data_IF_799770063763
#
_entry.id   IF_799770063763
#
_cell.length_a   1.000
_cell.length_b   1.000
_cell.length_c   1.000
_cell.angle_alpha   90.00
_cell.angle_beta   90.00
_cell.angle_gamma   90.00
#
_symmetry.space_group_name_H-M   'P 1'
#
loop_
_entity.id
_entity.type
_entity.pdbx_description
1 polymer ?
#
# COMPACT_ATOMS: atom_id res chain seq x y z
N UNK A 1 22.47 6.44 -5.13
CA UNK A 1 21.64 6.57 -6.79
C UNK A 1 21.65 4.59 -7.35
N UNK A 2 20.28 4.05 -6.87
CA UNK A 2 19.74 2.95 -7.54
C UNK A 2 20.37 2.54 -9.16
N UNK A 3 21.07 1.38 -9.35
CA UNK A 3 21.52 1.27 -10.94
C UNK A 3 21.35 -0.16 -11.31
N UNK A 4 20.00 -0.06 -11.79
CA UNK A 4 19.36 -1.57 -12.67
C UNK A 4 20.54 -1.96 -13.63
N UNK A 5 21.49 -2.16 -13.79
CA UNK A 5 22.34 -2.65 -14.95
C UNK A 5 21.71 -3.64 -15.65
N UNK A 6 22.19 -4.39 -14.93
CA UNK A 6 21.66 -5.98 -14.83
C UNK A 6 20.57 -6.53 -13.98
N UNK A 7 19.19 -7.30 -14.67
CA UNK A 7 18.05 -7.41 -13.62
C UNK A 7 18.45 -8.83 -13.16
N UNK A 8 19.37 -9.87 -13.64
CA UNK A 8 19.33 -11.23 -13.00
C UNK A 8 20.64 -11.28 -12.72
N UNK A 9 21.05 -11.08 -11.42
CA UNK A 9 22.40 -11.43 -11.10
C UNK A 9 22.89 -12.61 -10.44
N UNK A 10 21.88 -13.89 -10.39
CA UNK A 10 22.13 -15.32 -9.56
C UNK A 10 22.73 -15.09 -8.19
N UNK A 11 22.96 -13.96 -7.52
CA UNK A 11 23.27 -14.13 -6.33
C UNK A 11 21.91 -14.54 -5.65
N UNK A 12 20.73 -14.36 -5.78
CA UNK A 12 19.85 -15.17 -5.12
C UNK A 12 19.56 -16.85 -5.18
N UNK A 13 20.01 -17.64 -5.94
CA UNK A 13 19.36 -18.48 -6.22
C UNK A 13 19.86 -19.45 -5.36
N UNK A 14 20.80 -18.94 -4.53
CA UNK A 14 20.59 -20.29 -3.20
C UNK A 14 19.62 -19.67 -1.99
N UNK A 15 18.33 -19.33 -2.59
CA UNK A 15 17.34 -18.39 -1.41
C UNK A 15 17.59 -17.91 -0.66
N UNK A 16 18.93 -17.05 -0.85
CA UNK A 16 18.98 -15.56 0.11
C UNK A 16 19.07 -14.36 -0.59
N UNK A 17 18.71 -13.14 -0.19
CA UNK A 17 19.00 -11.92 -0.85
C UNK A 17 19.95 -10.70 -0.07
N UNK A 18 20.06 -9.29 -0.02
CA UNK A 18 20.65 -9.01 0.49
C UNK A 18 19.84 -7.75 1.12
N UNK A 19 19.80 -7.04 2.12
CA UNK A 19 19.66 -5.53 2.72
C UNK A 19 20.03 -4.48 2.27
N UNK A 20 20.06 -3.14 2.55
CA UNK A 20 20.28 -2.36 2.60
C UNK A 20 22.04 -1.61 3.10
N UNK A 21 22.02 -2.33 4.01
CA UNK A 21 23.16 -2.34 4.90
C UNK A 21 24.12 -3.56 4.52
N UNK A 22 23.80 -4.24 3.32
CA UNK A 22 25.12 -5.12 2.73
C UNK A 22 24.86 -6.50 3.42
N UNK A 23 24.20 -6.79 4.62
CA UNK A 23 23.47 -7.67 5.07
C UNK A 23 22.77 -8.61 4.35
N UNK A 24 22.93 -10.08 4.50
CA UNK A 24 22.10 -11.57 3.52
C UNK A 24 21.06 -11.97 4.38
N UNK A 25 19.64 -12.07 4.30
CA UNK A 25 18.77 -12.96 4.96
C UNK A 25 18.08 -13.94 3.75
N UNK A 26 17.18 -14.79 4.21
CA UNK A 26 16.77 -16.02 4.03
C UNK A 26 15.71 -14.63 2.57
N UNK A 27 15.07 -15.46 1.48
CA UNK A 27 14.16 -14.79 0.62
C UNK A 27 12.42 -15.20 1.71
N UNK A 28 12.72 -16.08 2.48
CA UNK A 28 11.64 -16.36 3.56
C UNK A 28 11.47 -15.69 5.09
N UNK A 29 12.55 -14.81 4.78
CA UNK A 29 12.91 -13.68 6.30
C UNK A 29 11.24 -13.04 5.92
N UNK A 30 10.77 -13.01 7.66
CA UNK A 30 9.72 -11.72 7.79
C UNK A 30 9.85 -10.34 7.09
N UNK A 31 11.13 -10.06 7.31
CA UNK A 31 11.01 -8.72 6.35
C UNK A 31 11.02 -8.73 4.81
N UNK A 32 11.50 -9.62 4.26
CA UNK A 32 11.45 -10.03 2.57
C UNK A 32 9.93 -9.98 2.39
N UNK A 33 9.20 -10.89 3.77
CA UNK A 33 7.91 -10.91 3.36
C UNK A 33 6.82 -9.63 3.17
N UNK A 34 7.71 -9.06 4.48
CA UNK A 34 6.81 -7.72 4.32
C UNK A 34 7.02 -6.32 2.97
N UNK A 35 8.42 -6.58 3.02
CA UNK A 35 8.51 -5.83 1.52
C UNK A 35 7.99 -6.42 0.14
N UNK A 36 8.07 -7.40 -0.02
CA UNK A 36 7.23 -8.51 -1.21
C UNK A 36 5.96 -8.04 -0.90
N UNK A 37 5.22 -8.15 0.13
CA UNK A 37 3.62 -7.35 0.28
C UNK A 37 3.31 -6.04 0.12
N UNK A 38 4.02 -4.99 0.01
CA UNK A 38 4.34 -3.71 -0.04
C UNK A 38 4.17 -3.52 -1.95
N UNK A 39 5.32 -4.44 -2.32
CA UNK A 39 5.56 -4.39 -3.66
C UNK A 39 4.38 -5.04 -4.52
N UNK A 40 3.61 -5.95 -3.97
CA UNK A 40 2.24 -6.33 -4.47
C UNK A 40 1.30 -5.54 -4.12
N UNK A 41 0.86 -4.53 -3.31
CA UNK A 41 -0.01 -3.31 -3.03
C UNK A 41 0.27 -2.73 -3.77
N UNK A 42 1.65 -2.04 -4.05
CA UNK A 42 1.68 -1.63 -5.52
C UNK A 42 1.72 -1.28 -6.67
N UNK A 43 2.18 -2.76 -6.93
CA UNK A 43 1.56 -3.45 -8.20
C UNK A 43 -0.06 -3.39 -8.14
N UNK A 44 -0.64 -3.70 -7.68
CA UNK A 44 -2.16 -3.78 -7.45
C UNK A 44 -2.52 -2.71 -7.74
N UNK A 45 -2.06 -1.36 -6.85
CA UNK A 45 -2.33 -0.13 -7.26
C UNK A 45 -2.11 0.47 -8.54
N UNK A 46 -1.35 -0.07 -9.18
CA UNK A 46 -0.79 0.35 -10.59
C UNK A 46 -2.30 -0.23 -11.15
N UNK A 47 -2.59 -1.47 -11.06
CA UNK A 47 -3.64 -1.76 -12.09
C UNK A 47 -4.88 -1.19 -11.84
N UNK A 48 -5.50 -0.48 -10.31
CA UNK A 48 -6.70 0.26 -10.20
C UNK A 48 -6.09 1.47 -10.88
N UNK A 49 -4.85 2.19 -11.35
CA UNK A 49 -4.40 3.56 -11.77
C UNK A 49 -4.58 3.52 -13.34
N UNK A 50 -4.71 2.08 -14.20
CA UNK A 50 -4.67 2.05 -15.49
C UNK A 50 -5.85 1.81 -15.87
N UNK A 51 -6.97 1.84 -15.02
CA UNK A 51 -8.83 1.93 -15.27
C UNK A 51 -9.48 2.69 -15.25
N UNK A 52 -8.04 3.79 -14.49
CA UNK A 52 -8.66 5.12 -13.90
C UNK A 52 -8.43 6.60 -15.26
N UNK A 53 -9.63 7.41 -15.64
CA UNK A 53 -8.70 8.63 -16.09
C UNK A 53 -7.69 9.07 -16.02
N UNK A 54 -7.11 9.59 -17.07
CA UNK A 54 -5.81 11.05 -16.47
C UNK A 54 -6.19 12.09 -15.53
N UNK A 55 -6.67 11.81 -14.51
CA UNK A 55 -7.14 12.90 -13.24
C UNK A 55 -6.01 13.43 -11.98
N UNK A 56 -6.36 14.11 -11.57
CA UNK A 56 -6.00 14.07 -10.08
C UNK A 56 -6.01 13.63 -9.20
N UNK A 57 -6.70 12.32 -9.02
CA UNK A 57 -7.25 10.76 -8.32
C UNK A 57 -6.22 10.24 -9.16
N UNK A 58 -5.76 9.89 -10.30
CA UNK A 58 -4.98 9.02 -10.94
C UNK A 58 -3.28 9.83 -10.47
N UNK A 59 -3.58 10.96 -10.25
CA UNK A 59 -1.84 11.53 -10.16
C UNK A 59 -1.65 11.45 -8.34
N UNK A 60 -2.70 11.33 -8.17
CA UNK A 60 -2.62 11.18 -6.30
C UNK A 60 -1.96 9.45 -5.87
N UNK A 61 -2.97 9.01 -6.80
CA UNK A 61 -2.23 7.36 -6.63
C UNK A 61 -0.80 6.70 -7.33
N UNK A 62 -0.40 7.47 -7.92
CA UNK A 62 1.15 7.73 -8.44
C UNK A 62 2.07 8.11 -7.63
N UNK A 63 1.45 9.16 -6.54
CA UNK A 63 2.74 9.14 -5.87
C UNK A 63 2.32 8.63 -4.27
N UNK A 64 1.48 8.17 -4.30
CA UNK A 64 1.30 6.48 -3.45
C UNK A 64 2.23 5.45 -3.59
N UNK A 65 2.93 5.54 -5.08
CA UNK A 65 3.50 3.96 -5.65
C UNK A 65 4.88 4.70 -5.63
N UNK A 66 5.13 5.84 -5.04
CA UNK A 66 6.41 6.48 -4.99
C UNK A 66 6.36 6.13 -3.37
N UNK A 67 5.57 6.29 -2.74
CA UNK A 67 5.84 6.29 -1.30
C UNK A 67 5.83 4.71 -0.65
N UNK A 68 5.39 4.00 -1.62
CA UNK A 68 5.06 2.39 -1.44
C UNK A 68 6.56 2.06 -1.95
N UNK A 69 7.58 2.57 -2.49
CA UNK A 69 9.05 2.62 -2.79
C UNK A 69 9.96 2.81 -1.18
N UNK A 70 9.40 3.95 -0.80
CA UNK A 70 9.98 4.95 0.32
C UNK A 70 9.66 3.93 1.44
N UNK A 71 8.51 3.33 1.42
CA UNK A 71 8.25 2.04 2.55
C UNK A 71 8.73 1.04 2.18
N UNK A 72 8.96 0.27 1.33
CA UNK A 72 9.99 -0.88 0.93
C UNK A 72 11.30 -0.57 1.28
N UNK A 73 11.84 1.12 1.17
CA UNK A 73 13.02 0.81 1.54
C UNK A 73 13.62 1.38 2.53
N UNK A 74 12.66 1.83 3.72
CA UNK A 74 12.67 1.90 4.97
C UNK A 74 12.61 0.51 5.33
N UNK A 75 11.94 -0.14 5.20
CA UNK A 75 11.73 -1.75 5.68
C UNK A 75 12.70 -2.40 5.11
N UNK A 76 13.48 -2.44 4.09
CA UNK A 76 14.77 -2.84 3.87
C UNK A 76 16.37 -1.96 4.85
N UNK A 77 15.79 -1.62 5.66
CA UNK A 77 16.72 -0.58 5.96
C UNK A 77 16.45 -0.93 7.87
N UNK A 78 17.44 -1.60 8.09
CA UNK A 78 17.53 -2.05 9.54
C UNK A 78 17.43 -0.85 10.72
N UNK A 79 17.11 -0.49 11.71
CA UNK A 79 17.10 0.99 12.12
C UNK A 79 18.21 0.84 12.97
N UNK A 80 18.78 -0.28 13.32
CA UNK A 80 19.99 -0.77 14.13
C UNK A 80 21.12 -0.61 13.56
N UNK A 81 21.13 -0.27 11.89
CA UNK A 81 22.09 -0.40 11.36
C UNK A 81 22.26 1.11 11.08
N UNK A 82 21.88 2.26 11.40
CA UNK A 82 22.55 3.64 11.87
C UNK A 82 22.96 4.18 10.31
N UNK A 83 22.44 3.89 9.11
CA UNK A 83 22.80 4.48 8.28
C UNK A 83 22.09 5.91 7.94
N UNK A 84 22.89 7.14 7.30
CA UNK A 84 22.53 8.24 7.99
C UNK A 84 22.33 8.57 6.50
N UNK A 85 21.28 9.33 6.09
CA UNK A 85 20.30 9.66 5.29
C UNK A 85 19.19 8.62 4.36
N UNK A 86 19.49 7.73 5.17
CA UNK A 86 18.39 6.18 4.63
C UNK A 86 17.02 6.70 4.65
N UNK A 87 16.23 6.66 3.95
CA UNK A 87 14.66 6.91 3.55
C UNK A 87 13.54 6.02 4.82
N UNK A 88 13.15 7.10 4.97
CA UNK A 88 11.83 6.58 5.96
C UNK A 88 10.65 7.33 5.63
N UNK A 89 10.08 6.33 6.06
CA UNK A 89 8.42 7.23 5.92
C UNK A 89 7.81 7.88 6.91
N UNK A 90 7.90 9.11 6.05
CA UNK A 90 7.89 10.22 7.70
C UNK A 90 6.08 10.68 8.07
N UNK A 91 5.70 11.00 9.12
CA UNK A 91 4.32 11.43 9.46
C UNK A 91 3.56 12.41 8.54
N UNK A 92 4.57 13.35 8.24
CA UNK A 92 3.70 14.35 6.98
C UNK A 92 3.28 13.45 5.92
N UNK A 93 4.06 12.25 5.25
CA UNK A 93 3.21 11.51 4.12
C UNK A 93 1.37 10.68 5.23
N UNK A 94 2.05 10.62 5.98
CA UNK A 94 0.65 9.63 6.47
C UNK A 94 -0.65 11.17 6.31
N UNK A 95 -0.34 12.36 7.25
CA UNK A 95 -1.03 13.46 7.39
C UNK A 95 -1.47 13.55 5.38
N UNK A 96 -0.76 13.79 4.74
CA UNK A 96 -1.36 13.43 3.36
C UNK A 96 -2.19 12.62 2.66
N UNK A 97 -2.17 11.47 3.42
CA UNK A 97 -3.36 10.51 3.29
C UNK A 97 -4.53 11.05 3.44
N UNK A 98 -4.26 11.50 5.24
CA UNK A 98 -5.87 11.82 5.80
C UNK A 98 -6.30 13.09 5.41
N UNK A 99 -5.24 14.20 5.01
CA UNK A 99 -5.93 15.28 4.09
C UNK A 99 -6.74 14.53 2.74
N UNK A 100 -6.25 13.60 2.07
CA UNK A 100 -6.78 13.28 0.94
C UNK A 100 -8.05 12.36 1.29
N UNK A 101 -8.11 11.62 2.56
CA UNK A 101 -9.50 11.16 2.69
C UNK A 101 -10.47 12.29 2.93
N UNK A 102 -9.96 13.38 3.64
CA UNK A 102 -10.83 14.08 4.17
C UNK A 102 -11.92 14.98 2.92
N UNK A 103 -10.85 15.49 1.83
CA UNK A 103 -11.42 15.26 0.89
C UNK A 103 -11.93 14.93 -0.05
N UNK A 104 -11.88 13.83 -0.33
CA UNK A 104 -12.75 12.36 -1.07
C UNK A 104 -14.00 12.49 -0.54
N UNK A 105 -13.86 12.26 0.84
CA UNK A 105 -15.04 11.35 1.93
C UNK A 105 -16.32 13.01 1.90
N UNK A 106 -15.68 14.22 1.80
CA UNK A 106 -16.62 15.82 1.76
C UNK A 106 -17.49 14.87 0.72
N UNK A 107 -17.93 15.00 -0.30
CA UNK A 107 -18.81 14.80 -1.24
C UNK A 107 -19.48 13.56 -1.06
N UNK A 108 -19.07 12.59 0.03
CA UNK A 108 -19.55 11.47 0.15
C UNK A 108 -20.86 11.27 0.90
N UNK A 109 -21.95 10.58 0.35
CA UNK A 109 -22.66 10.34 0.85
C UNK A 109 -22.57 9.25 2.64
N UNK A 110 -23.13 9.71 3.67
CA UNK A 110 -22.95 8.85 4.94
C UNK A 110 -23.24 7.13 4.55
N UNK A 111 -22.32 5.91 4.86
CA UNK A 111 -23.18 4.47 5.21
C UNK A 111 -23.98 4.47 5.60
N UNK A 112 -24.81 3.77 4.89
CA UNK A 112 -26.22 3.13 5.98
C UNK A 112 -26.05 1.16 5.91
N UNK A 113 -24.91 0.52 5.55
CA UNK A 113 -24.08 -0.45 5.42
C UNK A 113 -22.96 -0.85 4.67
N UNK A 114 -22.44 -1.82 5.05
CA UNK A 114 -21.26 -2.49 4.69
C UNK A 114 -21.64 -2.31 2.97
N UNK A 115 -20.22 -1.91 2.33
CA UNK A 115 -20.56 -1.75 0.37
C UNK A 115 -19.93 -3.48 0.21
N UNK A 116 -21.00 -3.70 -1.07
CA UNK A 116 -19.82 -4.77 -1.73
C UNK A 116 -19.20 -4.44 -2.40
N UNK A 117 -17.51 -5.26 -1.97
CA UNK A 117 -16.54 -4.91 -2.95
C UNK A 117 -16.39 -4.90 -4.74
N UNK A 118 -16.89 -4.04 -5.24
CA UNK A 118 -17.33 -3.60 -6.64
C UNK A 118 -17.66 -2.11 -7.24
N UNK A 119 -18.80 -2.50 -8.15
CA UNK A 119 -19.17 -1.70 -8.83
C UNK A 119 -18.22 -0.88 -10.22
N UNK A 120 -17.68 -0.06 -10.85
CA UNK A 120 -17.01 -0.05 -12.23
C UNK A 120 -15.81 -0.33 -11.81
N UNK A 121 -15.61 -0.88 -12.99
CA UNK A 121 -13.56 -1.83 -13.09
C UNK A 121 -12.61 -1.31 -12.24
N UNK A 122 -12.64 0.21 -12.38
CA UNK A 122 -11.27 0.99 -11.35
C UNK A 122 -12.02 1.07 -9.52
N UNK A 123 -12.99 1.11 -9.48
CA UNK A 123 -13.57 0.93 -8.02
C UNK A 123 -13.35 -0.62 -7.65
N UNK A 124 -14.11 -1.51 -8.24
CA UNK A 124 -13.07 -2.89 -8.05
C UNK A 124 -11.79 -3.28 -7.53
N UNK A 125 -11.21 -2.40 -8.68
CA UNK A 125 -9.79 -2.57 -8.39
C UNK A 125 -9.17 -1.83 -7.48
N UNK A 126 -9.36 -0.47 -6.94
CA UNK A 126 -9.32 0.50 -5.90
C UNK A 126 -9.20 -0.62 -4.58
N UNK A 127 -10.18 -1.73 -4.66
CA UNK A 127 -10.86 -2.84 -3.41
C UNK A 127 -9.95 -3.75 -3.29
N UNK A 128 -9.50 -4.39 -4.25
CA UNK A 128 -8.21 -5.13 -4.34
C UNK A 128 -7.21 -4.57 -3.70
N UNK A 129 -7.19 -3.73 -4.95
CA UNK A 129 -5.82 -2.78 -3.72
C UNK A 129 -5.79 -2.29 -2.72
N UNK A 130 -7.00 -2.43 -1.58
CA UNK A 130 -7.22 -1.93 -0.60
C UNK A 130 -6.78 -3.33 0.56
N UNK A 131 -7.74 -4.59 -0.06
CA UNK A 131 -6.90 -5.36 0.75
C UNK A 131 -5.75 -6.38 0.43
N UNK A 132 -4.97 -5.82 -0.32
CA UNK A 132 -3.70 -6.44 -0.93
C UNK A 132 -3.02 -5.11 0.42
N UNK A 133 -2.89 -3.72 0.38
CA UNK A 133 -2.36 -3.01 1.02
C UNK A 133 -2.58 -3.04 2.68
N UNK A 134 -3.84 -4.05 3.19
CA UNK A 134 -4.21 -4.50 4.73
C UNK A 134 -3.49 -6.10 4.66
N UNK A 135 -3.03 -6.63 3.26
CA UNK A 135 -2.32 -7.69 3.71
C UNK A 135 -0.75 -6.92 4.27
N UNK A 136 -0.21 -6.50 3.18
CA UNK A 136 1.01 -5.67 3.89
C UNK A 136 1.29 -5.07 5.25
N UNK A 137 0.12 -4.52 5.90
CA UNK A 137 -0.16 -4.26 6.77
C UNK A 137 0.12 -5.02 7.93
N UNK A 138 -0.48 -6.27 7.70
CA UNK A 138 -0.24 -7.60 8.37
C UNK A 138 1.17 -8.46 8.59
N UNK A 139 1.77 -8.11 7.66
CA UNK A 139 2.76 -8.55 7.22
C UNK A 139 3.85 -7.38 7.91
N UNK A 140 3.55 -6.22 7.67
CA UNK A 140 4.85 -5.32 8.40
C UNK A 140 4.16 -5.18 10.15
N UNK A 141 3.25 -5.89 10.72
CA UNK A 141 2.47 -5.85 12.05
C UNK A 141 3.71 -6.67 12.71
N UNK A 142 3.52 -8.34 11.61
CA UNK A 142 4.07 -9.55 11.94
C UNK A 142 5.79 -9.23 12.32
N UNK A 143 6.20 -8.34 11.09
CA UNK A 143 7.78 -7.67 11.54
C UNK A 143 8.41 -7.30 12.80
N UNK A 144 7.31 -6.13 12.76
CA UNK A 144 7.52 -5.35 13.88
C UNK A 144 7.40 -5.81 15.13
N UNK A 145 6.71 -6.83 15.33
CA UNK A 145 6.55 -7.64 17.00
C UNK A 145 7.93 -8.49 17.37
N UNK A 146 9.09 -8.35 16.09
CA UNK A 146 10.50 -9.20 16.55
C UNK A 146 11.31 -8.08 15.84
N UNK A 147 11.41 -7.38 15.02
CA UNK A 147 11.76 -6.21 14.90
C UNK A 147 11.44 -4.69 14.78
N UNK A 148 12.09 -3.62 15.69
CA UNK A 148 11.41 -2.25 15.69
C UNK A 148 11.80 -1.82 14.34
N UNK A 149 10.05 -1.22 14.11
CA UNK A 149 10.44 -0.02 12.82
C UNK A 149 9.59 1.08 13.21
N UNK A 150 10.04 1.89 11.71
CA UNK A 150 9.01 3.36 12.63
C UNK A 150 7.72 3.34 12.61
N UNK A 151 7.03 4.31 13.82
CA UNK A 151 5.70 4.37 13.97
C UNK A 151 4.95 4.68 12.69
N UNK A 152 5.38 5.52 11.99
CA UNK A 152 4.84 6.24 10.32
C UNK A 152 4.74 5.03 9.51
N UNK A 153 5.81 4.18 9.38
CA UNK A 153 5.44 2.96 8.09
C UNK A 153 4.44 2.16 8.68
N UNK A 154 3.67 1.99 9.88
CA UNK A 154 3.20 1.40 10.34
C UNK A 154 1.68 1.99 9.59
N UNK A 155 1.56 3.21 10.50
CA UNK A 155 0.58 3.95 10.28
C UNK A 155 0.08 4.15 8.85
N UNK A 156 1.33 4.14 8.18
CA UNK A 156 0.87 4.67 6.35
C UNK A 156 0.12 3.53 5.52
N UNK A 157 0.49 2.31 5.87
CA UNK A 157 -0.17 1.61 5.46
C UNK A 157 -2.15 1.40 5.75
N UNK A 158 -1.98 1.38 7.44
CA UNK A 158 -3.66 1.47 7.83
C UNK A 158 -4.43 2.55 7.46
N UNK A 159 -3.34 3.73 6.94
CA UNK A 159 -3.88 4.84 6.64
C UNK A 159 -4.23 4.55 5.10
N UNK A 160 -3.53 4.03 4.30
CA UNK A 160 -3.43 3.79 2.96
C UNK A 160 -4.66 2.86 2.59
N UNK A 161 -4.83 2.03 3.52
CA UNK A 161 -6.11 1.35 3.16
C UNK A 161 -7.67 2.35 3.52
N UNK A 162 -7.61 3.18 4.26
CA UNK A 162 -8.51 3.84 4.41
C UNK A 162 -8.76 4.75 3.08
N UNK A 163 -7.47 5.10 2.51
CA UNK A 163 -7.73 6.03 1.20
C UNK A 163 -8.10 5.50 0.39
N UNK A 164 -8.02 3.89 0.19
CA UNK A 164 -8.67 3.36 -0.86
C UNK A 164 -9.57 3.17 -1.02
N UNK A 165 -10.29 2.49 0.73
CA UNK A 165 -11.77 2.55 0.57
C UNK A 165 -12.18 3.74 -0.05
N UNK A 166 -12.15 4.96 0.56
CA UNK A 166 -12.65 6.27 0.31
C UNK A 166 -12.58 6.40 -1.68
N UNK A 167 -11.53 6.27 -1.86
CA UNK A 167 -11.30 6.39 -3.47
C UNK A 167 -12.15 5.46 -4.11
N UNK A 168 -12.30 4.43 -3.85
CA UNK A 168 -13.41 3.38 -4.40
C UNK A 168 -14.39 4.12 -3.99
N UNK A 169 -15.13 4.35 -3.37
CA UNK A 169 -16.26 5.35 -3.35
C UNK A 169 -16.40 6.06 -3.92
N UNK A 170 -15.55 7.12 -4.05
CA UNK A 170 -15.67 8.14 -5.08
C UNK A 170 -15.72 7.84 -6.36
N UNK A 171 -15.35 7.18 -6.74
CA UNK A 171 -15.32 6.26 -8.21
C UNK A 171 -16.57 6.15 -8.63
N UNK A 172 -16.99 5.25 -7.61
CA UNK A 172 -17.96 4.46 -7.53
C UNK A 172 -19.60 5.40 -7.50
N UNK A 173 -19.34 6.95 -7.11
CA UNK A 173 -20.18 7.89 -7.05
C UNK A 173 -20.50 8.47 -8.59
N UNK A 174 -19.38 8.39 -8.96
CA UNK A 174 -19.63 8.91 -10.53
C UNK A 174 -20.10 7.51 -11.47
N UNK A 175 -20.17 6.45 -11.26
CA UNK A 175 -20.68 5.43 -11.69
C UNK A 175 -21.70 5.10 -11.45
N UNK A 176 -22.80 5.28 -10.78
CA UNK A 176 -24.33 5.12 -10.02
C UNK A 176 -24.29 4.58 -8.72
N UNK A 177 -23.05 5.20 -8.45
CA UNK A 177 -23.21 4.42 -6.69
C UNK A 177 -22.62 3.07 -6.51
N UNK A 178 -22.75 3.12 -4.78
CA UNK A 178 -21.93 1.88 -4.33
C UNK A 178 -23.32 1.11 -4.01
N UNK A 179 -22.80 -0.64 -4.21
CA UNK A 179 -23.51 -1.35 -3.68
C UNK A 179 -23.67 -1.89 -2.69
N UNK A 180 -24.84 -1.51 -1.86
CA UNK A 180 -24.65 -2.08 -0.47
C UNK A 180 -24.81 -3.28 0.07
N UNK A 181 -24.55 -4.14 0.63
CA UNK A 181 -24.67 -5.15 1.92
C UNK A 181 -25.91 -5.29 2.11
N UNK A 182 -26.81 -6.75 1.79
CA UNK A 182 -27.89 -7.06 2.27
C UNK A 182 -27.72 -8.04 3.64
N UNK A 183 -27.31 -7.90 5.28
CA UNK A 183 -27.48 -8.83 5.49
C UNK A 183 -28.85 -10.08 5.59
N UNK A 184 -27.86 -10.95 5.70
CA UNK A 184 -28.92 -12.14 5.19
C UNK A 184 -29.71 -12.62 4.23
N UNK A 185 -29.61 -11.47 2.30
CA UNK A 185 -30.50 -11.08 1.28
C UNK A 185 -30.84 -12.76 1.20
N UNK A 186 -30.16 -13.75 0.71
CA UNK A 186 -29.94 -15.52 0.66
C UNK A 186 -30.54 -16.58 1.48
N UNK A 187 -30.99 -16.04 2.18
CA UNK A 187 -31.25 -16.70 3.80
C UNK A 187 -33.04 -17.04 4.51
#
# INVERSE_FOLDING_TARGET
MVRLNRIYTRTGDQGTTGLVDGSRVSKADPRMAAIGDVDEANSALGVAIAALPADDLADLLRSIQNDLFDLGADVATPLEAGIEGALRVTPAQVERLEAAIDRLNADLDPLTSFILPGGTPAAAALHLARAVARRAERSLVELHQRVALTPAAIAYLNRLSDLLFVAARAVNKAGGGDVLWVPGASR
#
